data_IF_140420914064
#
_entry.id   IF_140420914064
#
_cell.length_a   1.000
_cell.length_b   1.000
_cell.length_c   1.000
_cell.angle_alpha   90.00
_cell.angle_beta   90.00
_cell.angle_gamma   90.00
#
_symmetry.space_group_name_H-M   'P 1'
#
loop_
_entity.id
_entity.type
_entity.pdbx_description
1 polymer ?
#
# COMPACT_ATOMS: atom_id res chain seq x y z
N UNK A 1 26.54 -29.21 65.97
CA UNK A 1 27.10 -28.93 65.07
C UNK A 1 26.06 -29.48 63.87
N UNK A 2 24.76 -28.87 63.21
CA UNK A 2 23.83 -29.76 62.63
C UNK A 2 23.71 -28.57 61.54
N UNK A 3 24.65 -28.82 60.25
CA UNK A 3 24.16 -28.05 59.12
C UNK A 3 23.12 -28.38 58.06
N UNK A 4 22.28 -27.47 58.66
CA UNK A 4 20.86 -27.72 57.52
C UNK A 4 21.15 -27.59 55.91
N UNK A 5 21.10 -28.44 55.14
CA UNK A 5 21.20 -28.32 53.64
C UNK A 5 20.11 -27.81 52.53
N UNK A 6 20.21 -26.11 52.94
CA UNK A 6 19.74 -25.39 51.83
C UNK A 6 19.95 -25.70 50.62
N UNK A 7 18.44 -26.92 50.18
CA UNK A 7 17.99 -27.15 48.71
C UNK A 7 17.65 -25.82 48.14
N UNK A 8 18.71 -25.22 47.20
CA UNK A 8 18.03 -24.02 46.84
C UNK A 8 17.48 -24.25 45.31
N UNK A 9 16.38 -24.21 44.88
CA UNK A 9 15.29 -24.20 43.65
C UNK A 9 15.80 -23.39 43.08
N UNK A 10 16.66 -23.44 42.22
CA UNK A 10 16.79 -22.21 41.22
C UNK A 10 16.12 -22.92 39.87
N UNK A 11 15.17 -21.75 39.80
CA UNK A 11 14.24 -22.02 38.59
C UNK A 11 14.51 -21.15 37.99
N UNK A 12 15.16 -21.15 36.54
CA UNK A 12 15.86 -20.66 35.53
C UNK A 12 14.64 -20.35 34.43
N UNK A 13 13.97 -19.69 34.93
CA UNK A 13 12.94 -18.68 33.97
C UNK A 13 13.87 -18.80 32.66
N UNK A 14 14.21 -19.58 31.80
CA UNK A 14 14.60 -19.04 30.15
C UNK A 14 13.21 -18.34 29.74
N UNK A 15 13.32 -16.78 29.81
CA UNK A 15 12.13 -16.02 29.40
C UNK A 15 12.92 -16.34 27.54
N UNK A 16 11.69 -17.08 26.95
CA UNK A 16 12.39 -17.10 25.11
C UNK A 16 11.34 -15.46 24.84
N UNK A 17 12.33 -14.76 24.48
CA UNK A 17 12.10 -13.18 23.89
C UNK A 17 11.97 -13.80 22.52
N UNK A 18 10.41 -13.18 22.52
CA UNK A 18 9.67 -13.40 21.66
C UNK A 18 9.98 -11.97 20.70
N UNK A 19 10.67 -11.52 19.70
CA UNK A 19 10.98 -10.41 19.19
C UNK A 19 9.39 -9.74 18.67
N UNK A 20 8.86 -9.24 19.34
CA UNK A 20 6.98 -8.68 18.63
C UNK A 20 7.50 -7.85 17.29
N UNK A 21 7.05 -8.30 16.27
CA UNK A 21 7.27 -7.41 15.48
C UNK A 21 6.29 -6.11 15.19
N UNK A 22 7.06 -4.38 14.94
CA UNK A 22 6.33 -3.50 15.20
C UNK A 22 6.94 -3.05 14.03
N UNK A 23 5.76 -1.93 13.21
CA UNK A 23 6.04 -1.05 12.61
C UNK A 23 4.95 0.19 12.84
N UNK A 24 5.75 1.62 12.19
CA UNK A 24 5.04 2.58 12.68
C UNK A 24 4.86 3.27 11.01
N UNK A 25 3.98 3.67 10.84
CA UNK A 25 2.95 4.25 9.64
C UNK A 25 2.99 5.65 10.66
N UNK A 26 3.74 7.22 9.49
CA UNK A 26 3.23 8.25 9.90
C UNK A 26 3.32 9.13 9.26
N UNK A 27 2.38 9.89 9.32
CA UNK A 27 2.32 11.10 8.25
C UNK A 27 2.63 12.36 8.11
N UNK A 28 3.13 13.19 7.07
CA UNK A 28 3.88 14.68 7.05
C UNK A 28 2.77 15.17 6.11
N UNK A 29 1.86 15.67 6.45
CA UNK A 29 1.22 16.99 5.41
C UNK A 29 1.57 18.28 5.47
N UNK A 30 2.51 18.69 4.55
CA UNK A 30 2.88 19.44 4.22
C UNK A 30 2.13 21.03 3.25
N UNK A 31 0.71 19.97 2.85
CA UNK A 31 0.04 20.42 1.95
C UNK A 31 -0.71 21.82 2.18
N UNK A 32 -0.88 21.88 3.64
CA UNK A 32 -1.69 22.96 4.55
C UNK A 32 -3.44 22.51 4.09
N UNK A 33 -3.94 21.17 3.76
CA UNK A 33 -5.16 20.87 3.21
C UNK A 33 -5.22 19.25 3.00
N UNK A 34 -6.54 18.88 3.02
CA UNK A 34 -6.91 17.76 3.12
C UNK A 34 -6.43 16.83 4.41
N UNK A 35 -7.11 15.09 4.07
CA UNK A 35 -6.57 14.75 5.57
C UNK A 35 -5.72 13.41 4.92
N UNK A 36 -4.75 12.82 5.79
CA UNK A 36 -4.14 11.64 5.44
C UNK A 36 -5.18 10.24 5.50
N UNK A 37 -5.46 9.76 4.62
CA UNK A 37 -5.86 8.30 5.22
C UNK A 37 -4.93 7.15 4.92
N UNK A 38 -4.74 6.20 6.33
CA UNK A 38 -4.30 4.97 6.07
C UNK A 38 -5.41 3.75 5.93
N UNK A 39 -5.40 3.31 5.28
CA UNK A 39 -6.46 2.09 4.65
C UNK A 39 -6.07 0.99 5.29
N UNK A 40 -6.77 0.07 5.59
CA UNK A 40 -6.62 -1.32 5.23
C UNK A 40 -8.61 -1.95 5.24
N UNK A 41 -8.50 -2.86 4.32
CA UNK A 41 -9.82 -3.51 3.90
C UNK A 41 -10.80 -2.25 3.49
N UNK A 42 -11.68 -2.20 4.54
CA UNK A 42 -13.14 -1.15 4.35
C UNK A 42 -12.51 -0.41 5.30
N UNK A 43 -11.92 -0.49 6.40
CA UNK A 43 -11.38 0.59 7.33
C UNK A 43 -10.54 1.60 7.14
N UNK A 44 -10.80 3.06 7.16
CA UNK A 44 -9.58 4.23 8.06
C UNK A 44 -9.06 3.90 9.32
N UNK A 45 -7.76 3.71 9.63
CA UNK A 45 -7.20 3.23 10.79
C UNK A 45 -6.72 4.94 11.33
N UNK A 46 -5.95 5.33 10.84
CA UNK A 46 -5.77 6.87 11.08
C UNK A 46 -5.85 7.62 10.01
N UNK A 47 -5.47 9.46 10.57
CA UNK A 47 -4.86 10.55 9.60
C UNK A 47 -3.38 10.81 10.10
N UNK A 48 -2.64 10.46 11.34
CA UNK A 48 -1.77 11.19 11.69
C UNK A 48 -0.39 9.91 11.60
N UNK A 49 -0.87 8.96 13.01
CA UNK A 49 0.26 7.90 13.23
C UNK A 49 -0.43 6.19 13.17
N UNK A 50 0.13 5.41 13.00
CA UNK A 50 -0.37 3.77 13.33
C UNK A 50 0.59 3.20 13.77
N UNK A 51 0.75 2.50 14.60
CA UNK A 51 1.43 1.67 15.09
C UNK A 51 0.83 -0.27 15.16
N UNK A 52 1.36 -0.94 14.04
CA UNK A 52 0.98 -1.97 14.31
C UNK A 52 1.98 -3.21 14.55
N UNK A 53 1.27 -4.16 15.43
CA UNK A 53 1.86 -5.13 16.65
C UNK A 53 2.16 -6.33 15.41
N UNK A 54 1.90 -6.25 14.47
CA UNK A 54 2.32 -7.35 13.27
C UNK A 54 2.02 -7.02 11.95
N UNK A 55 2.77 -7.73 10.95
CA UNK A 55 2.59 -7.50 9.43
C UNK A 55 1.34 -6.69 9.17
N UNK A 56 1.76 -5.87 8.32
CA UNK A 56 0.67 -4.98 7.35
C UNK A 56 0.84 -4.92 6.07
N UNK A 57 -0.60 -4.68 5.35
CA UNK A 57 -0.55 -4.59 4.05
C UNK A 57 -1.72 -3.48 3.64
N UNK A 58 -1.35 -2.42 3.26
CA UNK A 58 -2.49 -1.21 2.57
C UNK A 58 -2.13 -0.62 2.13
N UNK A 59 -2.82 1.02 2.11
CA UNK A 59 -2.60 2.04 1.12
C UNK A 59 -2.86 3.11 2.09
N UNK A 60 -1.94 4.22 1.72
CA UNK A 60 -2.48 5.82 1.77
C UNK A 60 -2.60 6.66 0.71
N UNK A 61 -3.47 7.83 1.20
CA UNK A 61 -3.10 8.88 0.24
C UNK A 61 -4.00 10.11 0.89
N UNK A 62 -3.76 10.78 0.71
CA UNK A 62 -4.42 12.40 1.16
C UNK A 62 -5.90 12.46 0.11
N UNK A 63 -6.47 12.26 1.44
CA UNK A 63 -7.84 12.81 0.90
C UNK A 63 -8.40 14.09 0.85
N UNK A 64 -8.35 14.49 -0.62
CA UNK A 64 -8.28 16.27 -0.92
C UNK A 64 -10.30 16.63 -1.36
N UNK A 65 -11.09 15.91 -0.92
CA UNK A 65 -12.59 15.34 -1.46
C UNK A 65 -13.13 15.33 -2.79
N UNK A 66 -11.97 14.56 -3.39
CA UNK A 66 -12.28 13.89 -4.44
C UNK A 66 -11.70 12.55 -5.00
N UNK A 67 -11.01 11.96 -3.97
CA UNK A 67 -10.24 10.76 -3.59
C UNK A 67 -11.48 9.64 -3.25
N UNK A 68 -12.03 8.41 -4.34
CA UNK A 68 -12.65 7.48 -3.81
C UNK A 68 -11.77 6.60 -2.30
N UNK A 69 -12.76 5.87 -1.88
CA UNK A 69 -12.34 5.21 -1.02
C UNK A 69 -11.02 4.50 -1.16
N UNK A 70 -10.79 4.09 -1.85
CA UNK A 70 -9.33 3.50 -2.28
C UNK A 70 -8.18 4.17 -3.11
N UNK A 71 -8.43 5.40 -3.18
CA UNK A 71 -7.70 6.73 -3.11
C UNK A 71 -7.74 6.75 -5.18
N UNK A 72 -8.88 6.05 -5.33
CA UNK A 72 -9.46 6.50 -6.41
C UNK A 72 -9.37 8.24 -7.23
N UNK A 73 -8.79 8.35 -8.36
CA UNK A 73 -8.60 9.78 -9.01
C UNK A 73 -7.00 10.71 -7.88
N UNK A 74 -6.95 9.73 -7.27
CA UNK A 74 -5.66 10.22 -6.31
C UNK A 74 -4.51 9.36 -6.30
N UNK A 75 -2.91 10.18 -5.88
CA UNK A 75 -2.20 8.84 -5.76
C UNK A 75 -2.12 8.28 -4.49
N UNK A 76 -1.45 7.08 -4.54
CA UNK A 76 -1.33 6.09 -3.15
C UNK A 76 0.00 5.88 -2.88
N UNK A 77 0.03 5.60 -2.07
CA UNK A 77 1.28 5.00 -1.13
C UNK A 77 0.71 3.57 -1.09
N UNK A 78 1.54 2.61 -2.20
CA UNK A 78 1.23 0.73 -1.82
C UNK A 78 2.27 0.18 -0.77
N UNK A 79 1.66 -0.04 0.29
CA UNK A 79 3.04 -0.97 1.21
C UNK A 79 2.27 -1.85 1.68
N UNK A 80 3.43 -2.94 2.25
CA UNK A 80 3.75 -3.74 2.81
C UNK A 80 4.53 -4.01 3.78
N UNK A 81 4.56 -3.91 5.21
CA UNK A 81 5.61 -3.91 6.47
C UNK A 81 5.68 -5.01 7.30
N UNK A 82 6.42 -6.16 7.01
CA UNK A 82 6.54 -7.40 7.73
C UNK A 82 8.23 -7.93 7.49
N UNK A 83 8.52 -8.09 8.91
CA UNK A 83 9.91 -8.58 8.88
C UNK A 83 10.32 -9.64 8.31
N UNK A 84 11.56 -9.73 8.07
CA UNK A 84 12.14 -10.29 6.76
C UNK A 84 12.44 -12.05 7.26
N UNK A 85 11.41 -12.75 6.56
CA UNK A 85 11.36 -14.04 7.05
C UNK A 85 12.57 -15.01 6.05
N UNK A 86 12.76 -14.70 4.98
CA UNK A 86 13.57 -15.53 4.05
C UNK A 86 14.58 -13.87 3.66
N UNK A 87 15.93 -14.40 2.72
CA UNK A 87 16.85 -13.54 2.30
C UNK A 87 15.98 -12.52 1.30
N UNK A 88 15.84 -11.95 0.90
CA UNK A 88 14.91 -10.90 -0.39
C UNK A 88 13.89 -10.63 0.45
N UNK A 89 13.47 -10.95 1.39
CA UNK A 89 11.92 -10.79 1.85
C UNK A 89 11.96 -9.57 2.50
N UNK A 90 11.11 -8.73 3.34
CA UNK A 90 10.95 -7.93 4.44
C UNK A 90 9.66 -7.15 3.77
N UNK A 91 9.73 -5.63 4.02
CA UNK A 91 8.78 -4.76 4.07
C UNK A 91 8.82 -4.11 2.45
N UNK A 92 8.19 -3.54 2.05
CA UNK A 92 8.64 -2.70 0.52
C UNK A 92 6.94 -2.05 0.65
N UNK A 93 7.45 -0.73 -0.46
CA UNK A 93 6.29 0.30 -0.29
C UNK A 93 6.93 0.65 -2.10
N UNK A 94 5.37 1.36 -2.48
CA UNK A 94 5.74 2.37 -3.76
C UNK A 94 4.49 3.48 -3.70
N UNK A 95 4.51 3.91 -4.76
CA UNK A 95 4.16 4.71 -5.51
C UNK A 95 3.02 4.67 -6.62
N UNK A 96 1.31 4.39 -6.50
CA UNK A 96 1.11 4.01 -7.60
C UNK A 96 -0.03 5.18 -8.58
N UNK A 97 -0.03 4.95 -9.75
CA UNK A 97 -0.45 5.83 -10.18
C UNK A 97 -1.43 4.75 -11.66
N UNK A 98 -1.46 3.63 -11.40
CA UNK A 98 -2.23 2.76 -12.24
C UNK A 98 -3.17 3.44 -12.02
N UNK A 99 -4.47 3.71 -13.37
CA UNK A 99 -5.25 3.98 -13.92
C UNK A 99 -6.83 2.52 -12.32
N UNK A 100 -7.17 3.42 -11.70
CA UNK A 100 -8.40 4.74 -11.55
C UNK A 100 -7.44 5.31 -10.59
N UNK A 101 -6.10 4.97 -10.34
CA UNK A 101 -5.41 6.09 -9.39
C UNK A 101 -4.92 7.25 -10.45
N UNK A 102 -4.34 7.86 -10.07
CA UNK A 102 -3.28 9.29 -10.86
C UNK A 102 -3.09 10.41 -9.69
N UNK A 103 -1.84 11.05 -10.28
CA UNK A 103 -1.75 12.03 -9.51
C UNK A 103 -2.15 13.15 -9.05
N UNK A 104 -2.58 13.89 -8.11
CA UNK A 104 -2.67 14.76 -7.33
C UNK A 104 -2.72 15.50 -6.81
N UNK A 105 -1.34 15.57 -5.69
CA UNK A 105 0.03 16.35 -5.15
C UNK A 105 1.02 15.70 -5.25
N UNK A 106 2.18 16.05 -4.43
CA UNK A 106 3.55 15.62 -4.84
C UNK A 106 2.98 14.31 -3.32
N UNK A 107 3.96 13.38 -3.88
CA UNK A 107 4.08 12.30 -2.62
C UNK A 107 5.43 11.77 -2.36
N UNK A 108 5.45 11.74 -1.23
CA UNK A 108 6.82 10.90 -1.04
C UNK A 108 6.69 9.87 -0.09
N UNK A 109 7.37 8.76 0.21
CA UNK A 109 7.57 8.01 1.29
C UNK A 109 9.63 7.62 1.90
N UNK A 110 9.60 7.65 2.69
CA UNK A 110 10.73 6.85 3.38
C UNK A 110 10.62 5.99 4.42
N UNK A 111 11.05 5.04 4.46
CA UNK A 111 11.43 3.95 5.32
C UNK A 111 12.67 4.65 6.73
N UNK A 112 12.16 4.34 8.08
CA UNK A 112 13.19 5.05 9.11
C UNK A 112 13.03 3.86 10.37
N UNK A 113 14.26 3.70 11.30
CA UNK A 113 14.29 2.54 11.94
C UNK A 113 14.69 1.46 11.42
N UNK A 114 15.92 1.25 9.98
CA UNK A 114 15.94 0.79 9.49
C UNK A 114 15.62 1.09 8.23
N UNK A 115 16.61 0.69 6.82
CA UNK A 115 16.88 1.25 5.76
C UNK A 115 16.27 2.52 5.49
N UNK A 116 17.09 3.70 6.11
CA UNK A 116 16.79 5.12 6.35
C UNK A 116 17.18 5.64 5.31
N UNK A 117 15.73 6.69 5.07
CA UNK A 117 15.81 7.40 3.64
C UNK A 117 15.82 6.30 2.38
N UNK A 118 15.70 5.42 2.66
CA UNK A 118 15.36 4.64 1.30
C UNK A 118 14.18 5.09 1.09
N UNK A 119 13.43 5.01 -0.34
CA UNK A 119 12.50 5.38 -0.50
C UNK A 119 11.70 6.42 -1.93
N UNK A 120 10.90 6.40 -2.03
CA UNK A 120 10.40 7.19 -3.56
C UNK A 120 9.81 8.67 -3.56
N UNK A 121 9.86 9.29 -4.65
CA UNK A 121 9.89 10.81 -4.21
C UNK A 121 8.74 11.12 -5.72
N UNK A 122 7.89 11.64 -5.89
CA UNK A 122 7.49 12.09 -6.91
C UNK A 122 6.21 13.34 -7.03
N UNK A 123 7.10 14.43 -7.48
CA UNK A 123 6.55 16.01 -7.94
C UNK A 123 5.79 16.06 -8.72
N UNK A 124 5.25 15.12 -9.82
CA UNK A 124 4.52 15.64 -11.35
C UNK A 124 4.04 14.57 -11.44
N UNK A 125 2.97 14.14 -12.24
CA UNK A 125 2.18 13.37 -12.46
C UNK A 125 3.13 12.32 -13.47
N UNK A 126 4.28 12.39 -14.50
CA UNK A 126 5.45 11.90 -14.93
C UNK A 126 6.56 11.38 -14.50
N UNK A 127 5.88 11.36 -13.11
CA UNK A 127 7.67 10.55 -11.96
C UNK A 127 7.94 9.23 -12.63
N UNK A 128 9.03 9.44 -12.76
CA UNK A 128 9.73 7.76 -13.38
C UNK A 128 9.82 6.86 -12.37
N UNK A 129 9.47 7.65 -10.56
CA UNK A 129 9.36 6.56 -9.23
C UNK A 129 8.18 5.97 -8.59
N UNK A 130 6.61 6.08 -10.11
CA UNK A 130 5.74 5.63 -9.71
C UNK A 130 4.98 4.60 -10.72
N UNK A 131 4.40 3.67 -10.37
CA UNK A 131 3.65 2.26 -11.12
C UNK A 131 2.79 3.26 -11.87
N UNK A 132 2.78 2.74 -13.20
CA UNK A 132 1.98 3.56 -14.20
C UNK A 132 1.56 2.13 -15.13
N UNK A 133 2.04 1.06 -14.83
CA UNK A 133 1.68 -0.56 -15.09
C UNK A 133 1.50 -1.40 -14.40
N UNK A 134 1.32 -2.62 -14.11
CA UNK A 134 1.05 -3.36 -12.74
C UNK A 134 2.94 -4.20 -13.26
N UNK A 135 3.33 -3.87 -14.40
CA UNK A 135 4.38 -5.00 -14.50
C UNK A 135 5.79 -3.93 -14.14
N UNK A 136 5.45 -2.68 -13.87
CA UNK A 136 6.72 -2.17 -13.70
C UNK A 136 7.85 -2.31 -12.24
N UNK A 137 7.79 -3.69 -12.08
CA UNK A 137 8.25 -4.08 -10.81
C UNK A 137 9.56 -3.36 -9.83
N UNK A 138 10.19 -2.27 -11.07
CA UNK A 138 12.07 -1.93 -10.68
C UNK A 138 11.64 -0.34 -10.05
N UNK A 139 10.07 -0.29 -9.89
CA UNK A 139 9.88 1.22 -9.18
C UNK A 139 9.45 0.93 -7.41
N UNK A 140 9.44 -0.60 -7.45
CA UNK A 140 8.79 -0.70 -5.71
C UNK A 140 10.31 -0.60 -4.76
N UNK A 141 10.40 -0.02 -3.77
CA UNK A 141 11.74 0.01 -3.19
C UNK A 141 11.14 -0.78 -1.90
N UNK A 142 12.17 -1.79 -1.30
CA UNK A 142 12.06 -2.67 -0.81
C UNK A 142 12.83 -2.49 1.12
N UNK A 143 12.75 -3.05 2.12
CA UNK A 143 13.71 -2.98 3.06
C UNK A 143 13.74 -4.61 3.79
N UNK A 144 14.44 -5.09 3.88
CA UNK A 144 14.96 -6.43 4.69
C UNK A 144 15.07 -6.49 6.28
N UNK A 145 15.52 -5.25 6.62
CA UNK A 145 15.29 -4.80 8.14
C UNK A 145 14.03 -5.17 9.23
N UNK A 146 14.23 -5.84 9.89
CA UNK A 146 13.19 -5.76 10.71
C UNK A 146 12.78 -4.61 11.61
N UNK A 147 11.29 -4.40 11.91
CA UNK A 147 10.75 -3.62 12.48
C UNK A 147 11.18 -2.61 11.92
N UNK A 148 10.84 -2.03 10.89
CA UNK A 148 10.96 -0.77 9.83
C UNK A 148 9.87 -0.18 9.91
N UNK A 149 9.95 1.37 9.90
CA UNK A 149 8.38 2.07 9.98
C UNK A 149 8.61 3.07 8.45
N UNK A 150 7.92 3.34 8.36
CA UNK A 150 7.51 4.44 7.32
C UNK A 150 6.92 5.61 7.30
N UNK A 151 7.87 7.11 6.94
CA UNK A 151 7.36 7.97 6.74
C UNK A 151 6.71 8.78 5.15
N UNK A 152 5.22 8.98 5.61
CA UNK A 152 4.49 9.55 4.39
C UNK A 152 4.45 11.28 4.11
N UNK A 153 5.08 11.49 3.24
CA UNK A 153 5.36 13.05 3.40
C UNK A 153 4.66 13.72 1.95
N UNK A 154 3.42 14.15 2.27
CA UNK A 154 2.53 14.95 1.57
C UNK A 154 2.85 17.04 0.79
N UNK A 155 3.51 16.83 -0.02
CA UNK A 155 4.13 17.99 -0.84
C UNK A 155 4.78 18.53 -0.30
N UNK A 156 6.15 17.55 -0.42
CA UNK A 156 7.43 17.99 -0.16
C UNK A 156 8.15 18.68 -0.84
N UNK A 157 8.42 19.84 0.05
CA UNK A 157 8.87 20.85 -0.58
C UNK A 157 8.35 21.91 -1.14
N UNK A 158 6.87 21.54 -1.37
CA UNK A 158 6.07 22.74 -1.70
C UNK A 158 5.07 23.26 -0.56
N UNK A 159 5.60 23.94 0.14
CA UNK A 159 4.91 24.77 1.04
C UNK A 159 3.92 25.56 0.27
N UNK A 160 2.44 24.92 0.65
CA UNK A 160 1.66 24.81 -0.03
C UNK A 160 1.29 27.03 -0.53
N UNK A 161 1.69 26.92 -1.32
CA UNK A 161 1.59 28.68 -2.31
C UNK A 161 0.28 29.00 -2.75
N UNK A 162 0.34 29.36 -1.15
CA UNK A 162 -1.62 29.66 -1.00
C UNK A 162 -2.52 30.48 -2.34
N UNK A 163 -3.02 29.26 -3.05
CA UNK A 163 -4.51 29.54 -3.50
C UNK A 163 -5.33 29.61 -2.65
N UNK A 164 -5.07 30.29 -1.93
CA UNK A 164 -6.43 31.68 -1.39
C UNK A 164 -6.73 32.06 -2.84
N UNK A 165 -7.53 31.39 -3.45
CA UNK A 165 -8.45 32.04 -4.42
C UNK A 165 -8.97 33.53 -4.43
N UNK A 166 -8.41 34.47 -3.98
CA UNK A 166 -9.61 36.06 -3.70
C UNK A 166 -10.07 35.71 -4.60
N UNK A 167 -11.70 35.12 -3.88
CA UNK A 167 -12.82 35.84 -4.67
C UNK A 167 -13.05 37.44 -4.47
N UNK A 168 -12.24 38.18 -5.60
CA UNK A 168 -12.52 39.66 -5.98
C UNK A 168 -13.54 39.32 -7.08
N UNK A 169 -15.10 39.40 -6.78
CA UNK A 169 -15.87 40.14 -7.71
C UNK A 169 -15.56 41.28 -8.24
N UNK A 170 -15.73 41.59 -9.58
CA UNK A 170 -15.85 42.99 -9.60
C UNK A 170 -17.97 42.84 -10.10
N UNK A 171 -18.21 43.53 -9.18
CA UNK A 171 -19.58 44.30 -9.87
C UNK A 171 -19.39 44.93 -10.70
N UNK A 172 -20.39 44.41 -12.07
CA UNK A 172 -20.09 45.81 -12.97
C UNK A 172 -21.49 45.11 -13.31
N UNK A 173 -22.51 46.39 -12.94
CA UNK A 173 -24.09 46.39 -13.62
C UNK A 173 -24.00 47.44 -14.80
N UNK A 174 -25.11 46.40 -15.33
CA UNK A 174 -24.96 46.95 -17.00
C UNK A 174 -26.70 46.51 -17.33
N UNK A 175 -27.78 46.52 -16.83
CA UNK A 175 -29.01 46.84 -17.58
C UNK A 175 -29.12 46.79 -18.92
N UNK A 176 -29.74 45.46 -19.74
CA UNK A 176 -30.82 45.77 -20.49
C UNK A 176 -31.41 44.50 -20.33
N UNK A 177 -33.12 44.85 -21.27
CA UNK A 177 -34.46 45.14 -20.54
C UNK A 177 -35.23 44.01 -21.95
N UNK A 178 -35.97 42.94 -21.69
CA UNK A 178 -37.00 42.85 -23.01
C UNK A 178 -37.02 42.60 -24.64
N UNK A 179 -37.90 41.70 -25.21
CA UNK A 179 -38.77 41.05 -24.67
C UNK A 179 -38.84 39.42 -25.29
N UNK A 180 -40.03 38.66 -25.00
CA UNK A 180 -40.58 37.23 -25.15
C UNK A 180 -40.49 37.27 -26.44
N UNK A 181 -41.75 35.64 -26.49
CA UNK A 181 -42.13 34.79 -27.59
C UNK A 181 -41.50 33.87 -28.24
N UNK A 182 -42.00 32.75 -28.77
CA UNK A 182 -42.94 31.99 -28.26
C UNK A 182 -42.70 30.52 -28.14
N UNK A 183 -43.79 29.96 -27.65
CA UNK A 183 -44.35 28.47 -27.79
C UNK A 183 -43.78 27.50 -29.26
N UNK A 184 -43.33 26.44 -28.56
CA UNK A 184 -43.34 24.78 -29.40
C UNK A 184 -42.93 23.62 -28.67
N UNK A 185 -44.62 23.21 -28.41
CA UNK A 185 -44.44 21.83 -27.99
C UNK A 185 -43.37 20.71 -28.79
N UNK A 186 -43.38 20.20 -28.50
CA UNK A 186 -43.18 18.42 -29.07
C UNK A 186 -42.61 17.53 -28.00
N UNK A 187 -43.71 16.52 -27.71
CA UNK A 187 -43.80 15.20 -27.68
C UNK A 187 -42.61 14.48 -26.78
N UNK A 188 -43.46 13.51 -25.22
CA UNK A 188 -43.21 12.57 -25.12
C UNK A 188 -43.26 11.37 -26.06
N UNK A 189 -41.97 10.68 -26.07
CA UNK A 189 -42.14 9.14 -26.87
C UNK A 189 -41.58 8.34 -26.16
N UNK A 190 -42.58 7.22 -25.55
CA UNK A 190 -42.15 6.21 -24.38
C UNK A 190 -40.59 5.22 -25.85
N UNK A 191 -40.18 5.19 -24.70
CA UNK A 191 -39.04 4.03 -25.47
C UNK A 191 -38.85 2.46 -24.48
N UNK A 192 -39.53 1.29 -25.13
CA UNK A 192 -40.04 0.12 -24.95
C UNK A 192 -39.00 -0.45 -23.83
N UNK A 193 -39.08 -0.91 -22.79
CA UNK A 193 -38.45 -1.91 -22.04
C UNK A 193 -38.45 -3.25 -22.79
N UNK A 194 -37.31 -3.49 -23.01
CA UNK A 194 -36.54 -4.79 -23.80
C UNK A 194 -36.25 -5.62 -22.83
N UNK A 195 -37.32 -6.64 -22.23
CA UNK A 195 -37.57 -7.96 -21.78
C UNK A 195 -35.89 -9.02 -22.31
N UNK A 196 -35.00 -8.87 -21.55
CA UNK A 196 -34.21 -10.21 -21.97
C UNK A 196 -34.46 -11.28 -21.18
N UNK A 197 -35.25 -12.32 -21.50
CA UNK A 197 -35.38 -13.60 -20.85
C UNK A 197 -34.04 -14.27 -21.28
N UNK A 198 -33.39 -14.33 -20.13
CA UNK A 198 -31.95 -15.20 -20.43
C UNK A 198 -32.53 -16.61 -18.97
N UNK A 199 -32.95 -17.66 -20.13
CA UNK A 199 -32.74 -18.98 -19.89
C UNK A 199 -32.01 -19.71 -19.49
N UNK A 200 -31.07 -19.45 -18.42
CA UNK A 200 -30.05 -20.14 -17.43
C UNK A 200 -30.67 -21.64 -17.00
N UNK A 201 -30.36 -22.34 -18.05
CA UNK A 201 -30.07 -23.81 -17.92
C UNK A 201 -28.97 -24.73 -16.56
N UNK A 202 -29.86 -24.94 -15.95
CA UNK A 202 -29.19 -25.68 -14.93
C UNK A 202 -28.79 -27.21 -15.42
N UNK A 203 -27.36 -27.25 -15.60
CA UNK A 203 -26.59 -28.30 -15.54
C UNK A 203 -26.29 -28.81 -14.07
N UNK A 204 -26.63 -29.46 -13.63
CA UNK A 204 -26.35 -30.65 -12.17
C UNK A 204 -25.28 -31.02 -12.69
N UNK A 205 -24.10 -31.27 -12.34
CA UNK A 205 -23.02 -31.86 -12.94
C UNK A 205 -22.58 -32.24 -11.24
N UNK A 206 -22.49 -33.33 -10.85
CA UNK A 206 -22.16 -33.98 -9.91
C UNK A 206 -20.69 -34.37 -9.72
N UNK A 207 -19.44 -34.02 -8.80
CA UNK A 207 -18.37 -34.23 -8.52
C UNK A 207 -18.09 -35.19 -7.45
N UNK A 208 -18.74 -36.75 -7.04
CA UNK A 208 -18.32 -37.38 -6.01
C UNK A 208 -16.52 -37.27 -5.66
N UNK A 209 -16.12 -37.28 -4.85
CA UNK A 209 -15.29 -38.00 -4.03
C UNK A 209 -13.41 -37.70 -4.61
N UNK A 210 -13.19 -36.99 -3.89
CA UNK A 210 -11.76 -36.84 -3.63
C UNK A 210 -11.05 -36.56 -2.41
N UNK A 211 -11.24 -36.97 -1.22
CA UNK A 211 -10.10 -37.06 0.05
C UNK A 211 -9.63 -37.68 -0.33
N UNK A 212 -8.28 -37.59 0.41
CA UNK A 212 -6.90 -38.19 -0.24
C UNK A 212 -6.03 -37.95 -1.10
N UNK A 213 -5.52 -36.56 -0.83
CA UNK A 213 -4.17 -36.28 -1.55
C UNK A 213 -3.03 -35.27 -1.18
N UNK A 214 -3.06 -35.06 0.09
CA UNK A 214 -2.48 -34.00 1.10
C UNK A 214 -1.07 -34.52 1.96
N UNK A 215 -0.46 -35.52 1.27
CA UNK A 215 0.07 -36.63 2.24
C UNK A 215 1.53 -36.75 1.38
N UNK A 216 2.37 -36.71 0.28
CA UNK A 216 2.73 -37.09 -0.84
C UNK A 216 4.05 -35.97 -1.25
N UNK A 217 4.13 -34.82 -0.33
CA UNK A 217 5.10 -33.21 -1.05
C UNK A 217 6.23 -33.42 -0.01
N UNK A 218 6.30 -34.19 0.97
CA UNK A 218 7.50 -34.01 2.09
C UNK A 218 8.80 -35.41 2.15
N UNK A 219 8.84 -35.57 0.65
CA UNK A 219 10.27 -36.14 0.29
C UNK A 219 10.63 -35.95 -1.03
N UNK A 220 11.41 -34.94 -1.04
CA UNK A 220 11.85 -34.45 -2.40
C UNK A 220 12.72 -33.72 -2.00
N UNK A 221 13.29 -32.78 -0.94
CA UNK A 221 14.22 -31.95 -1.02
C UNK A 221 15.52 -32.57 0.05
N UNK A 222 16.06 -33.19 -0.05
CA UNK A 222 17.40 -33.91 0.52
C UNK A 222 18.72 -34.07 -0.23
N UNK A 223 18.63 -34.22 -1.38
CA UNK A 223 19.68 -34.62 -2.65
C UNK A 223 20.12 -34.07 -3.60
N UNK A 224 20.36 -32.51 -2.97
CA UNK A 224 21.22 -31.31 -4.11
C UNK A 224 22.28 -30.58 -2.71
N UNK A 225 22.40 -31.78 -1.70
CA UNK A 225 23.66 -30.66 -1.22
C UNK A 225 25.34 -32.17 -1.35
N UNK A 226 25.17 -32.53 -2.39
CA UNK A 226 26.84 -32.96 -2.73
C UNK A 226 27.48 -32.68 -4.19
N UNK A 227 28.58 -31.95 -3.75
CA UNK A 227 29.32 -31.38 -5.15
C UNK A 227 29.39 -29.90 -5.67
N UNK A 228 30.19 -29.58 -4.91
CA UNK A 228 30.65 -28.31 -5.22
C UNK A 228 31.97 -27.97 -3.67
N UNK A 229 33.15 -28.76 -3.91
CA UNK A 229 34.30 -28.57 -3.37
C UNK A 229 35.40 -28.63 -4.09
N UNK A 230 36.03 -28.25 -4.51
CA UNK A 230 37.45 -28.10 -5.13
C UNK A 230 38.00 -27.17 -6.62
N UNK A 231 38.03 -26.39 -6.07
CA UNK A 231 39.38 -25.06 -7.10
C UNK A 231 40.23 -24.52 -6.36
N UNK A 232 41.19 -24.98 -5.50
CA UNK A 232 42.21 -24.05 -5.34
C UNK A 232 43.46 -24.90 -5.64
N UNK A 233 44.34 -23.85 -5.67
CA UNK A 233 45.96 -24.08 -6.49
C UNK A 233 46.05 -24.14 -7.78
N UNK A 234 46.72 -23.03 -8.52
CA UNK A 234 47.87 -23.47 -8.79
C UNK A 234 48.22 -21.61 -9.74
N UNK A 235 49.14 -20.78 -8.40
CA UNK A 235 49.73 -19.73 -8.91
C UNK A 235 51.44 -20.37 -8.90
N UNK A 236 52.64 -20.12 -9.41
CA UNK A 236 53.68 -20.33 -8.86
C UNK A 236 54.37 -20.34 -10.56
N UNK A 237 55.34 -19.14 -10.38
CA UNK A 237 56.64 -18.66 -10.96
C UNK A 237 56.63 -18.71 -12.83
N UNK A 238 56.73 -17.68 -13.09
CA UNK A 238 58.04 -17.39 -13.92
C UNK A 238 58.05 -16.18 -14.45
#
# INVERSE_FOLDING_TARGET
MAFTFILGLTLFLLTALVNAETHIVKFDNQCGFGTPQLIQGNQVLTTTEYTFNASYSGIAYLQTGTCGFNGEKCGTVEMTLINAIVAGGGSSADISYIPPLKYSIPYKFEFYGGCDGQGASCSSPECSEAFYTPDQTYVQVACQTDNVNILITFCDGFAASSSAASSTEPESSSSTKVPSTSDSSMQASATEATTIDITSTASAASSTSSSRRCQNRRRRIDSLSYGLRAHRHRSSVS
#
